data_IF_420791922883
#
_entry.id   IF_420791922883
#
_cell.length_a   1.000
_cell.length_b   1.000
_cell.length_c   1.000
_cell.angle_alpha   90.00
_cell.angle_beta   90.00
_cell.angle_gamma   90.00
#
_symmetry.space_group_name_H-M   'P 1'
#
loop_
_entity.id
_entity.type
_entity.pdbx_description
1 polymer ?
#
# COMPACT_ATOMS: atom_id res chain seq x y z
N UNK A 1 19.50 -4.82 -15.48
CA UNK A 1 20.96 -4.36 -14.27
C UNK A 1 20.17 -5.14 -12.37
N UNK A 2 21.14 -5.91 -11.78
CA UNK A 2 20.88 -6.06 -10.40
C UNK A 2 21.31 -4.86 -9.45
N UNK A 3 20.51 -4.84 -8.18
CA UNK A 3 21.34 -3.89 -7.07
C UNK A 3 21.42 -4.74 -6.12
N UNK A 4 22.61 -4.16 -5.15
CA UNK A 4 22.52 -4.61 -4.22
C UNK A 4 21.55 -5.10 -3.32
N UNK A 5 20.89 -5.89 -2.34
CA UNK A 5 19.35 -6.15 -1.92
C UNK A 5 19.23 -5.39 -0.37
N UNK A 6 20.66 -5.01 -0.01
CA UNK A 6 20.85 -4.32 1.48
C UNK A 6 20.34 -3.00 0.98
N UNK A 7 20.48 -2.64 -0.35
CA UNK A 7 20.40 -0.74 -0.48
C UNK A 7 18.82 -1.24 -0.35
N UNK A 8 18.01 -1.85 -0.81
CA UNK A 8 16.71 -1.37 -1.21
C UNK A 8 16.07 -1.14 -2.09
N UNK A 9 15.06 0.03 -1.79
CA UNK A 9 14.66 0.79 -2.73
C UNK A 9 15.59 1.97 -3.14
N UNK A 10 16.36 2.33 -2.17
CA UNK A 10 17.27 3.88 -2.32
C UNK A 10 18.57 3.43 -3.37
N UNK A 11 18.85 2.11 -3.35
CA UNK A 11 19.83 1.55 -4.31
C UNK A 11 19.18 1.64 -5.70
N UNK A 12 18.26 0.96 -5.82
CA UNK A 12 17.56 0.88 -7.01
C UNK A 12 17.50 2.10 -7.86
N UNK A 13 17.04 3.57 -6.63
CA UNK A 13 16.61 4.80 -7.28
C UNK A 13 18.03 4.85 -7.62
N UNK A 14 18.84 4.97 -6.70
CA UNK A 14 20.06 5.70 -7.29
C UNK A 14 20.71 5.07 -8.37
N UNK A 15 21.04 3.55 -8.83
CA UNK A 15 20.80 2.65 -9.80
C UNK A 15 20.39 3.61 -11.03
N UNK A 16 19.18 3.66 -11.30
CA UNK A 16 18.24 4.57 -11.68
C UNK A 16 18.66 5.58 -12.47
N UNK A 17 18.88 6.94 -11.66
CA UNK A 17 19.31 8.00 -11.96
C UNK A 17 21.11 7.66 -12.25
N UNK A 18 21.59 7.01 -11.73
CA UNK A 18 23.56 6.89 -12.74
C UNK A 18 23.46 6.11 -14.33
N UNK A 19 22.08 5.83 -14.55
CA UNK A 19 21.91 4.63 -15.63
C UNK A 19 21.28 6.16 -16.87
N UNK A 20 20.20 7.05 -16.37
CA UNK A 20 19.60 7.96 -16.72
C UNK A 20 20.89 9.19 -17.37
N UNK A 21 22.20 8.78 -16.65
CA UNK A 21 23.29 10.36 -16.98
C UNK A 21 23.64 9.48 -17.97
N UNK A 22 23.90 7.95 -17.90
CA UNK A 22 24.92 7.73 -19.23
C UNK A 22 24.51 7.43 -20.03
N UNK A 23 22.98 6.82 -20.27
CA UNK A 23 22.13 6.44 -21.64
C UNK A 23 21.11 7.29 -22.09
N UNK A 24 21.73 7.94 -23.55
CA UNK A 24 21.07 9.03 -24.32
C UNK A 24 19.39 8.39 -24.50
N UNK A 25 18.73 9.80 -24.27
CA UNK A 25 17.39 9.63 -24.30
C UNK A 25 16.78 8.72 -23.72
N UNK A 26 17.27 8.12 -22.19
CA UNK A 26 16.34 7.93 -21.54
C UNK A 26 15.42 8.42 -21.01
N UNK A 27 14.76 7.84 -19.83
CA UNK A 27 13.96 8.53 -18.90
C UNK A 27 13.14 7.53 -17.70
N UNK A 28 13.38 8.27 -16.67
CA UNK A 28 12.78 7.81 -15.11
C UNK A 28 11.78 8.70 -15.05
N UNK A 29 10.59 7.68 -14.83
CA UNK A 29 9.54 8.60 -14.37
C UNK A 29 9.16 8.35 -13.43
N UNK A 30 10.07 8.30 -12.33
CA UNK A 30 9.79 8.85 -10.69
C UNK A 30 8.46 8.80 -10.29
N UNK A 31 8.44 7.22 -9.87
CA UNK A 31 7.01 7.06 -9.40
C UNK A 31 7.09 7.86 -7.40
N UNK A 32 8.06 7.81 -6.91
CA UNK A 32 7.87 8.32 -5.91
C UNK A 32 8.11 9.99 -5.64
N UNK A 33 8.34 10.34 -6.93
CA UNK A 33 8.35 12.12 -6.97
C UNK A 33 7.25 12.66 -7.79
N UNK A 34 7.12 11.67 -8.75
CA UNK A 34 5.94 12.21 -9.85
C UNK A 34 4.56 12.41 -8.88
N UNK A 35 3.85 13.64 -9.22
CA UNK A 35 2.69 13.96 -8.80
C UNK A 35 1.55 13.39 -9.66
N UNK A 36 1.60 12.80 -11.15
CA UNK A 36 1.18 12.53 -12.05
C UNK A 36 0.71 10.71 -11.18
N UNK A 37 1.52 9.87 -9.76
CA UNK A 37 1.10 8.83 -9.83
C UNK A 37 -0.36 9.04 -8.60
N UNK A 38 -0.59 9.86 -7.60
CA UNK A 38 -1.93 10.17 -6.62
C UNK A 38 -2.89 10.78 -7.55
N UNK A 39 -2.38 11.51 -8.52
CA UNK A 39 -3.41 11.84 -9.77
C UNK A 39 -4.24 11.14 -10.12
N UNK A 40 -3.43 10.22 -10.07
CA UNK A 40 -4.15 9.16 -10.88
C UNK A 40 -5.49 8.53 -10.54
N UNK A 41 -5.10 8.30 -9.49
CA UNK A 41 -6.21 7.42 -7.92
C UNK A 41 -6.98 8.50 -7.62
N UNK A 42 -6.82 10.16 -7.68
CA UNK A 42 -7.62 10.93 -7.53
C UNK A 42 -8.90 10.70 -8.33
N UNK A 43 -8.20 10.85 -9.61
CA UNK A 43 -9.41 10.99 -11.18
C UNK A 43 -9.69 9.73 -11.27
N UNK A 44 -9.43 8.01 -10.72
CA UNK A 44 -10.18 7.22 -11.09
C UNK A 44 -10.43 6.10 -10.18
N UNK A 45 -9.18 5.70 -8.99
CA UNK A 45 -9.70 4.86 -8.28
C UNK A 45 -10.30 4.90 -7.12
N UNK A 46 -10.01 7.00 -6.29
CA UNK A 46 -11.43 7.22 -5.64
C UNK A 46 -12.69 6.97 -6.03
N UNK A 47 -12.94 8.23 -7.52
CA UNK A 47 -14.28 8.19 -7.71
C UNK A 47 -14.96 6.75 -7.56
N UNK A 48 -14.22 5.32 -8.14
CA UNK A 48 -14.82 4.32 -8.67
C UNK A 48 -14.95 3.65 -6.90
N UNK A 49 -14.00 3.69 -6.22
CA UNK A 49 -14.51 3.92 -4.73
C UNK A 49 -16.33 4.26 -4.04
N UNK A 50 -16.35 5.28 -4.39
CA UNK A 50 -17.09 6.11 -3.90
C UNK A 50 -18.25 5.73 -4.77
N UNK A 51 -18.63 5.37 -5.99
CA UNK A 51 -19.53 5.42 -6.72
C UNK A 51 -19.90 3.84 -6.47
N UNK A 52 -18.93 2.77 -6.22
CA UNK A 52 -19.19 1.20 -6.30
C UNK A 52 -19.95 1.33 -5.32
N UNK A 53 -19.61 2.02 -3.56
CA UNK A 53 -20.44 1.99 -2.36
C UNK A 53 -21.75 2.91 -2.35
N UNK A 54 -21.92 3.45 -3.36
CA UNK A 54 -22.94 4.34 -2.80
C UNK A 54 -22.68 5.55 -2.18
N UNK A 55 -21.59 6.33 -2.36
CA UNK A 55 -20.80 6.46 -1.15
C UNK A 55 -20.68 6.75 0.48
N UNK A 56 -21.28 5.38 0.33
CA UNK A 56 -21.12 4.65 1.91
C UNK A 56 -19.93 3.95 2.47
N UNK A 57 -18.71 4.28 1.48
CA UNK A 57 -17.06 3.82 2.20
C UNK A 57 -17.41 4.81 3.58
N UNK A 58 -16.87 4.05 5.10
CA UNK A 58 -16.68 4.95 5.89
C UNK A 58 -15.47 4.88 6.37
N UNK A 59 -14.08 4.04 5.94
CA UNK A 59 -13.16 3.54 5.77
C UNK A 59 -12.30 3.11 4.40
N UNK A 60 -11.43 3.74 4.54
CA UNK A 60 -10.51 3.65 3.42
C UNK A 60 -8.82 2.67 3.53
N UNK A 61 -8.99 1.78 3.44
CA UNK A 61 -7.12 0.93 3.90
C UNK A 61 -6.58 0.61 2.89
N UNK A 62 -5.58 1.05 2.80
CA UNK A 62 -4.40 0.63 1.71
C UNK A 62 -2.82 0.75 1.93
N UNK A 63 -2.13 -0.49 1.62
CA UNK A 63 -0.74 -0.69 2.16
C UNK A 63 0.23 0.14 1.59
N UNK A 64 1.26 1.25 2.33
CA UNK A 64 2.05 2.35 1.86
C UNK A 64 3.23 1.84 1.34
N UNK A 65 3.34 1.71 -0.52
CA UNK A 65 4.79 1.83 -1.07
C UNK A 65 4.92 3.54 -1.36
N UNK A 66 4.69 3.63 -2.61
CA UNK A 66 4.70 4.86 -3.32
C UNK A 66 3.95 5.89 -2.38
N UNK A 67 3.23 5.68 -1.81
CA UNK A 67 1.63 6.10 -1.40
C UNK A 67 0.78 7.47 -2.28
N UNK A 68 1.15 6.78 -3.59
CA UNK A 68 0.09 7.52 -4.38
C UNK A 68 -1.31 6.93 -4.04
N UNK A 69 -1.56 5.47 -4.05
CA UNK A 69 -2.59 5.58 -4.11
C UNK A 69 -3.71 6.41 -3.09
N UNK A 70 -2.97 5.94 -1.13
CA UNK A 70 -3.74 6.72 -0.22
C UNK A 70 -3.56 8.18 -0.30
N UNK A 71 -2.68 8.65 -0.68
CA UNK A 71 -2.78 10.03 -1.36
C UNK A 71 -3.77 10.31 -1.90
N UNK A 72 -4.24 9.98 -3.06
CA UNK A 72 -5.16 10.17 -4.54
C UNK A 72 -6.67 9.53 -3.81
N UNK A 73 -6.77 8.17 -3.49
CA UNK A 73 -8.06 7.96 -2.80
C UNK A 73 -8.20 8.51 -1.45
N UNK A 74 -7.86 9.10 -0.81
CA UNK A 74 -8.04 9.75 0.48
C UNK A 74 -8.53 11.21 0.50
N UNK A 75 -7.38 11.81 -0.84
CA UNK A 75 -7.95 13.18 -0.97
C UNK A 75 -9.31 13.34 -2.11
N UNK A 76 -9.54 12.46 -2.74
CA UNK A 76 -11.18 12.54 -3.56
C UNK A 76 -12.26 11.61 -2.54
N UNK A 77 -11.81 10.90 -1.64
CA UNK A 77 -12.91 10.30 -0.72
C UNK A 77 -13.44 11.28 0.66
N UNK A 78 -12.19 12.17 1.34
CA UNK A 78 -12.27 13.39 1.97
C UNK A 78 -12.85 14.48 1.50
N UNK A 79 -13.12 14.41 -0.06
CA UNK A 79 -13.73 15.67 -0.45
C UNK A 79 -15.16 15.65 -0.74
N UNK A 80 -15.58 14.35 -0.65
CA UNK A 80 -17.38 13.59 -0.60
C UNK A 80 -17.30 13.41 0.44
N UNK A 81 -17.01 12.79 1.38
CA UNK A 81 -17.40 13.19 2.85
C UNK A 81 -15.88 13.23 4.18
N UNK A 82 -15.51 14.40 4.61
CA UNK A 82 -14.91 14.64 5.56
C UNK A 82 -14.57 13.21 6.70
N UNK A 83 -15.88 12.87 6.91
CA UNK A 83 -15.80 12.09 7.92
C UNK A 83 -15.10 10.56 7.75
N UNK A 84 -14.96 9.97 6.10
CA UNK A 84 -14.10 9.26 5.74
C UNK A 84 -12.54 8.62 6.57
N UNK A 85 -12.80 7.87 6.95
CA UNK A 85 -11.04 7.52 7.68
C UNK A 85 -10.18 6.44 6.76
N UNK A 86 -9.23 7.14 6.57
CA UNK A 86 -8.00 6.41 5.42
C UNK A 86 -6.98 6.24 6.67
N UNK A 87 -6.53 4.81 6.17
CA UNK A 87 -5.40 4.13 7.08
C UNK A 87 -4.83 3.67 5.99
N UNK A 88 -3.06 4.12 6.50
CA UNK A 88 -1.87 3.53 6.00
C UNK A 88 -1.69 2.14 6.84
N UNK A 89 -1.10 1.50 5.85
CA UNK A 89 -0.85 0.20 6.41
C UNK A 89 0.75 0.09 5.79
N UNK A 90 2.11 -0.31 7.13
CA UNK A 90 3.29 -0.58 6.67
C UNK A 90 3.77 -1.60 7.55
N UNK A 91 5.13 -2.45 7.22
CA UNK A 91 5.17 -3.61 7.86
C UNK A 91 5.96 -3.03 9.11
N UNK A 92 5.78 -3.65 10.38
CA UNK A 92 5.97 -3.95 11.76
C UNK A 92 7.40 -3.75 11.92
N UNK A 93 8.47 -4.53 11.53
CA UNK A 93 9.63 -4.34 11.15
C UNK A 93 10.65 -3.14 10.38
N UNK A 94 9.55 -2.34 9.84
CA UNK A 94 10.22 -0.98 9.00
C UNK A 94 8.90 0.17 8.95
N UNK A 95 8.87 0.56 10.32
CA UNK A 95 7.46 1.36 10.72
C UNK A 95 8.50 2.73 10.47
N UNK A 96 8.63 2.86 9.09
CA UNK A 96 9.10 4.25 8.70
C UNK A 96 7.92 5.59 9.27
N UNK A 97 6.29 5.14 9.08
CA UNK A 97 5.40 6.26 8.93
C UNK A 97 5.17 6.91 10.49
N UNK A 98 4.78 5.12 11.11
CA UNK A 98 4.63 5.96 12.57
C UNK A 98 6.10 5.83 13.83
N UNK A 99 7.24 5.63 13.11
CA UNK A 99 8.03 5.26 14.16
C UNK A 99 9.49 6.04 13.56
N UNK A 100 9.41 6.18 12.37
CA UNK A 100 10.25 6.90 11.86
C UNK A 100 12.15 5.92 11.32
N UNK A 101 11.39 5.19 11.77
CA UNK A 101 12.32 3.61 11.46
C UNK A 101 12.00 2.46 10.20
N UNK A 102 13.59 2.32 9.82
CA UNK A 102 13.63 1.52 8.40
C UNK A 102 14.24 -0.24 9.09
N UNK A 103 13.70 -1.09 8.41
CA UNK A 103 14.37 -2.46 8.43
C UNK A 103 13.69 -3.34 7.56
N UNK A 104 14.44 -4.34 7.86
CA UNK A 104 14.16 -5.55 6.42
C UNK A 104 12.71 -6.46 6.67
N UNK A 105 12.46 -6.87 5.64
CA UNK A 105 10.76 -7.14 5.59
C UNK A 105 10.02 -7.95 4.75
N UNK A 106 9.15 -8.40 4.57
CA UNK A 106 9.16 -9.47 3.53
C UNK A 106 7.76 -9.42 3.05
N UNK A 107 7.10 -8.24 3.50
CA UNK A 107 5.79 -7.24 2.40
C UNK A 107 6.27 -6.76 1.67
N UNK A 108 6.40 -7.25 0.24
CA UNK A 108 6.72 -6.83 -0.88
C UNK A 108 5.24 -5.52 -1.26
N UNK A 109 5.73 -4.87 -2.15
CA UNK A 109 4.96 -3.56 -2.77
C UNK A 109 4.88 -2.65 -1.53
N UNK A 110 5.39 -2.66 0.14
CA UNK A 110 4.80 -1.91 0.75
C UNK A 110 6.18 -1.34 1.41
N UNK A 111 6.20 -0.20 2.56
CA UNK A 111 7.49 -0.07 2.98
C UNK A 111 8.43 0.02 2.38
N UNK A 112 8.65 1.61 1.39
CA UNK A 112 10.20 1.42 0.55
C UNK A 112 11.34 2.08 1.29
N UNK A 113 11.09 2.10 2.92
CA UNK A 113 12.52 2.65 3.88
C UNK A 113 12.70 4.22 3.70
N UNK A 114 11.68 4.93 3.77
CA UNK A 114 11.57 6.15 3.31
C UNK A 114 10.45 7.07 3.10
N UNK A 115 9.91 8.13 3.72
CA UNK A 115 8.53 8.43 3.03
C UNK A 115 8.33 9.18 1.85
N UNK A 116 7.85 8.74 0.84
CA UNK A 116 7.90 9.42 -0.28
C UNK A 116 7.47 10.46 -0.86
N UNK A 117 8.18 11.26 -1.28
CA UNK A 117 7.42 12.92 -1.30
C UNK A 117 5.90 13.05 -2.26
N UNK A 118 5.50 11.57 -2.94
CA UNK A 118 3.99 11.54 -3.43
C UNK A 118 3.06 11.41 -1.93
N UNK A 119 3.17 11.36 -1.06
CA UNK A 119 2.68 10.71 0.33
C UNK A 119 2.44 11.64 0.83
N UNK A 120 0.99 12.29 0.96
CA UNK A 120 0.45 13.35 1.68
C UNK A 120 0.16 12.83 3.61
N UNK A 121 1.15 12.98 4.08
CA UNK A 121 1.11 12.29 5.68
C UNK A 121 0.07 12.59 6.54
N UNK A 122 -0.39 13.81 5.74
CA UNK A 122 -1.72 14.59 6.51
C UNK A 122 -2.99 13.84 6.00
N UNK A 123 -3.36 13.33 4.92
CA UNK A 123 -4.33 12.44 4.07
C UNK A 123 -4.83 11.29 5.70
N UNK A 124 -3.94 10.46 5.72
CA UNK A 124 -4.75 9.18 6.91
C UNK A 124 -4.71 9.79 8.31
N UNK A 125 -6.02 9.16 8.91
CA UNK A 125 -6.06 9.61 10.12
C UNK A 125 -5.42 7.99 11.44
N UNK A 126 -4.92 7.21 10.69
CA UNK A 126 -3.91 6.16 11.27
C UNK A 126 -3.10 5.49 10.61
N UNK A 127 -2.01 5.08 11.19
CA UNK A 127 -0.92 3.96 10.47
C UNK A 127 -1.10 2.53 11.20
N UNK A 128 -1.29 1.33 10.69
CA UNK A 128 -1.61 0.20 11.18
C UNK A 128 -0.35 -0.61 10.73
N UNK A 129 1.00 -1.02 11.64
CA UNK A 129 2.27 -1.73 11.18
C UNK A 129 1.73 -3.24 11.01
N UNK A 130 1.82 -4.07 10.40
CA UNK A 130 1.62 -5.52 10.57
C UNK A 130 2.87 -6.46 10.34
N UNK A 131 2.92 -7.33 11.20
CA UNK A 131 3.61 -8.75 10.91
C UNK A 131 3.66 -9.17 10.12
N UNK A 132 4.96 -9.83 9.45
CA UNK A 132 5.52 -10.52 8.01
C UNK A 132 4.22 -11.94 8.03
N UNK A 133 4.41 -12.48 9.39
CA UNK A 133 3.23 -13.76 9.73
C UNK A 133 2.14 -13.18 9.18
N UNK A 134 1.50 -12.27 10.02
CA UNK A 134 -0.03 -11.96 9.92
C UNK A 134 -0.49 -11.37 8.32
N UNK A 135 0.55 -11.17 7.46
CA UNK A 135 -0.10 -10.77 6.06
C UNK A 135 0.19 -12.31 5.11
N UNK A 136 1.06 -12.58 5.57
CA UNK A 136 1.03 -14.38 4.87
C UNK A 136 0.03 -15.02 5.23
N UNK A 137 -0.37 -15.35 6.61
CA UNK A 137 -1.53 -16.26 6.86
C UNK A 137 -3.02 -15.83 6.42
N UNK A 138 -3.00 -14.47 6.73
CA UNK A 138 -4.10 -13.71 6.20
C UNK A 138 -4.25 -13.85 4.64
N UNK A 139 -3.27 -13.64 3.67
CA UNK A 139 -3.24 -13.85 2.33
C UNK A 139 -3.53 -15.11 1.89
N UNK A 140 -2.89 -16.12 2.58
CA UNK A 140 -3.14 -17.82 2.20
C UNK A 140 -4.92 -18.36 3.03
N UNK A 141 -5.53 -17.47 3.72
CA UNK A 141 -7.02 -17.71 4.16
C UNK A 141 -7.52 -16.75 3.20
N UNK A 142 -7.38 -16.30 2.51
CA UNK A 142 -8.07 -15.17 1.49
C UNK A 142 -8.37 -16.47 -0.12
N UNK A 143 -7.13 -16.74 0.01
CA UNK A 143 -7.00 -18.06 -1.07
C UNK A 143 -8.05 -19.10 -0.82
N UNK A 144 -8.15 -19.36 0.54
CA UNK A 144 -8.62 -20.79 1.12
C UNK A 144 -10.06 -20.48 1.19
N UNK A 145 -10.52 -18.85 1.67
CA UNK A 145 -11.88 -19.16 1.87
C UNK A 145 -12.66 -18.39 0.97
N UNK A 146 -12.46 -17.50 0.14
CA UNK A 146 -12.81 -16.45 -0.37
C UNK A 146 -12.53 -16.81 -2.33
N UNK A 147 -11.61 -17.80 -2.29
CA UNK A 147 -10.98 -18.29 -3.40
C UNK A 147 -10.66 -16.98 -4.48
N UNK A 148 -9.52 -16.09 -4.07
CA UNK A 148 -9.40 -15.03 -4.32
C UNK A 148 -7.79 -15.20 -4.12
N UNK A 149 -6.93 -15.47 -5.49
CA UNK A 149 -5.26 -15.37 -5.03
C UNK A 149 -4.68 -14.26 -5.00
N UNK A 150 -4.82 -13.36 -3.94
CA UNK A 150 -3.95 -12.22 -3.47
C UNK A 150 -2.23 -12.50 -3.31
N UNK A 151 -1.95 -11.14 -3.16
CA UNK A 151 -0.30 -11.04 -3.14
C UNK A 151 -0.25 -10.42 -2.19
N UNK A 152 1.46 -10.26 -1.43
CA UNK A 152 1.41 -10.25 -0.07
C UNK A 152 0.87 -9.41 0.73
N UNK A 153 0.88 -7.90 0.19
CA UNK A 153 0.64 -6.61 0.55
C UNK A 153 -0.83 -6.47 0.67
N UNK A 154 -1.76 -7.15 -0.27
CA UNK A 154 -3.22 -7.08 0.13
C UNK A 154 -3.59 -7.99 1.21
N UNK A 155 -2.21 -8.98 1.87
CA UNK A 155 -2.74 -9.73 3.18
C UNK A 155 -2.66 -8.81 4.04
N UNK A 156 -1.64 -8.03 4.04
CA UNK A 156 -1.48 -7.47 5.05
C UNK A 156 -2.58 -6.22 5.23
N UNK A 157 -2.89 -5.66 4.34
CA UNK A 157 -4.42 -4.47 4.14
C UNK A 157 -5.07 -5.31 4.65
N UNK A 158 -5.68 -6.63 3.93
CA UNK A 158 -7.19 -7.53 4.69
C UNK A 158 -6.70 -7.75 6.17
N UNK A 159 -5.42 -7.77 6.26
CA UNK A 159 -5.59 -8.35 8.34
C UNK A 159 -5.71 -6.78 8.73
N UNK A 160 -5.07 -5.54 8.80
CA UNK A 160 -5.49 -4.59 8.86
C UNK A 160 -6.78 -3.99 9.02
N UNK A 161 -7.42 -4.27 7.80
CA UNK A 161 -9.69 -4.56 7.55
C UNK A 161 -9.73 -4.93 8.46
N UNK A 162 -9.39 -6.20 9.09
CA UNK A 162 -10.20 -7.33 10.06
C UNK A 162 -9.82 -6.35 11.61
N UNK A 163 -8.71 -6.26 11.53
CA UNK A 163 -8.87 -5.64 13.28
C UNK A 163 -9.75 -4.33 13.14
N UNK A 164 -9.54 -3.53 11.95
CA UNK A 164 -10.42 -2.31 11.88
C UNK A 164 -11.84 -2.68 12.82
N UNK A 165 -12.91 -4.12 11.87
CA UNK A 165 -13.60 -4.73 11.64
C UNK A 165 -14.51 -5.00 13.17
N UNK A 166 -13.14 -5.39 14.05
CA UNK A 166 -13.36 -5.90 15.29
C UNK A 166 -13.72 -4.51 16.32
N UNK A 167 -13.02 -3.77 15.96
CA UNK A 167 -13.31 -2.31 16.48
C UNK A 167 -15.06 -2.06 16.82
N UNK A 168 -15.19 -2.01 18.15
CA UNK A 168 -16.92 -1.47 18.38
C UNK A 168 -17.45 -0.20 17.53
N UNK A 169 -16.78 1.07 17.70
CA UNK A 169 -16.77 1.98 16.88
C UNK A 169 -16.93 1.87 15.35
N UNK A 170 -16.88 0.37 14.94
CA UNK A 170 -16.77 0.30 13.41
C UNK A 170 -17.93 -0.55 12.73
N UNK A 171 -18.82 -0.82 14.21
CA UNK A 171 -19.92 -1.79 13.99
C UNK A 171 -20.71 -1.38 13.12
N UNK A 172 -21.29 -1.83 11.77
CA UNK A 172 -22.07 -1.73 11.16
C UNK A 172 -21.84 -1.07 9.58
N UNK A 173 -20.33 -0.25 9.77
CA UNK A 173 -20.03 0.80 8.57
C UNK A 173 -19.07 0.03 7.45
N UNK A 174 -18.65 0.69 6.57
CA UNK A 174 -18.31 -0.70 5.27
C UNK A 174 -16.79 0.24 5.12
N UNK A 175 -16.20 -0.85 5.22
CA UNK A 175 -14.30 -0.83 4.74
C UNK A 175 -13.71 -1.69 3.60
N UNK A 176 -13.32 -0.27 3.01
CA UNK A 176 -12.97 -0.47 1.78
C UNK A 176 -11.07 -1.35 1.94
N UNK A 177 -10.78 -2.19 1.42
CA UNK A 177 -9.37 -2.67 1.09
C UNK A 177 -9.08 -2.87 -0.23
N UNK A 178 -8.11 -1.85 -0.50
CA UNK A 178 -7.49 -2.35 -1.80
C UNK A 178 -6.32 -3.62 -1.44
N UNK A 179 -6.57 -4.39 -2.65
CA UNK A 179 -5.87 -5.33 -2.73
C UNK A 179 -4.90 -5.20 -4.39
N UNK A 180 -4.08 -4.92 -4.35
CA UNK A 180 -3.15 -4.66 -5.38
C UNK A 180 -2.67 -5.42 -6.23
N UNK A 181 -2.72 -6.49 -6.13
CA UNK A 181 -2.22 -7.60 -7.39
C UNK A 181 -2.31 -8.92 -7.16
N UNK A 182 -2.47 -10.30 -7.56
CA UNK A 182 -2.86 -11.34 -7.94
C UNK A 182 -1.69 -12.10 -7.17
N UNK A 183 -2.15 -13.35 -6.74
CA UNK A 183 -1.33 -14.19 -5.34
C UNK A 183 -0.26 -15.09 -6.63
N UNK A 184 -0.74 -15.27 -7.94
CA UNK A 184 0.22 -16.05 -9.12
C UNK A 184 1.56 -15.34 -9.11
N UNK A 185 1.78 -14.31 -8.77
CA UNK A 185 3.18 -13.53 -8.95
C UNK A 185 3.89 -13.90 -8.07
N UNK A 186 3.46 -14.61 -6.80
CA UNK A 186 4.16 -14.53 -5.47
C UNK A 186 4.58 -16.46 -5.30
N UNK A 187 4.34 -17.35 -6.29
CA UNK A 187 4.28 -19.05 -6.04
C UNK A 187 6.08 -19.29 -6.07
N UNK A 188 6.95 -18.43 -5.66
CA UNK A 188 8.40 -18.48 -5.49
C UNK A 188 8.71 -17.80 -4.43
N UNK A 189 7.94 -17.41 -3.52
CA UNK A 189 7.59 -16.73 -1.82
C UNK A 189 7.28 -17.08 -1.32
N UNK A 190 7.74 -17.37 0.45
CA UNK A 190 6.92 -17.63 1.66
C UNK A 190 5.44 -17.79 1.38
N UNK A 191 5.02 -16.93 1.02
CA UNK A 191 3.07 -16.95 0.48
C UNK A 191 2.43 -17.98 -0.14
N UNK A 192 3.29 -18.76 -0.86
CA UNK A 192 2.80 -20.30 -1.64
C UNK A 192 3.93 -21.46 -1.08
N UNK A 193 4.87 -21.37 -0.11
CA UNK A 193 5.68 -22.31 0.24
C UNK A 193 5.28 -23.44 1.24
N UNK A 194 4.18 -23.60 0.86
CA UNK A 194 3.63 -25.08 2.20
C UNK A 194 2.05 -25.46 1.01
#
# INVERSE_FOLDING_TARGET
>A
VLTEGAKGMKGAIAKADELAKEIPNSFVAGQFVNPANPKAHYQTTGPEIWEDTDGQVDVFVAGVGTGGTVTGVGTYLKEQNPNVKVVAVEPASSPVLSQGKSGAHKIQGIGAGFVPDVLNTKIYDEVIPVENDDAFATGKKVGHSEGVLVGISSGAAVWAGIQLAKRPENKGKTIVVLLPDTGDRYLSTPLFAD
#
